data_IF_671291921447
#
_entry.id   IF_671291921447
#
_cell.length_a   1.000
_cell.length_b   1.000
_cell.length_c   1.000
_cell.angle_alpha   90.00
_cell.angle_beta   90.00
_cell.angle_gamma   90.00
#
_symmetry.space_group_name_H-M   'P 1'
#
loop_
_entity.id
_entity.type
_entity.pdbx_description
1 polymer ?
#
# COMPACT_ATOMS: atom_id res chain seq x y z
N UNK A 1 -25.31 -1.88 -11.86
CA UNK A 1 -23.68 -2.84 -11.22
C UNK A 1 -23.66 -1.37 -10.38
N UNK A 2 -24.13 -1.92 -9.32
CA UNK A 2 -23.92 -1.03 -7.69
C UNK A 2 -22.20 -1.06 -7.87
N UNK A 3 -21.55 -0.23 -7.73
CA UNK A 3 -20.18 -0.08 -7.24
C UNK A 3 -20.24 0.17 -5.49
N UNK A 4 -20.52 -1.07 -5.05
CA UNK A 4 -20.66 -1.02 -3.56
C UNK A 4 -19.08 -0.91 -2.71
N UNK A 5 -18.03 -0.06 -3.34
CA UNK A 5 -17.06 -0.01 -2.37
C UNK A 5 -16.89 0.47 -1.26
N UNK A 6 -16.87 -0.11 -0.38
CA UNK A 6 -17.01 -0.26 1.18
C UNK A 6 -16.46 1.15 1.55
N UNK A 7 -16.66 1.94 2.43
CA UNK A 7 -15.93 3.35 2.71
C UNK A 7 -14.49 2.74 3.18
N UNK A 8 -14.22 3.84 2.52
CA UNK A 8 -12.28 3.54 3.07
C UNK A 8 -12.10 4.25 4.52
N UNK A 9 -12.82 4.69 5.21
CA UNK A 9 -12.66 5.44 6.78
C UNK A 9 -13.60 4.54 7.50
N UNK A 10 -12.91 3.88 8.63
CA UNK A 10 -13.40 2.93 9.72
C UNK A 10 -13.78 3.99 10.64
N UNK A 11 -15.06 3.29 11.36
CA UNK A 11 -14.28 3.59 12.43
C UNK A 11 -13.90 2.78 13.94
N UNK A 12 -13.83 3.33 15.08
CA UNK A 12 -12.74 2.92 15.49
C UNK A 12 -12.97 1.01 15.88
N UNK A 13 -14.44 0.82 16.32
CA UNK A 13 -14.96 -0.45 16.18
C UNK A 13 -14.67 -1.52 15.12
N UNK A 14 -15.03 -0.70 13.98
CA UNK A 14 -14.34 -1.58 12.93
C UNK A 14 -13.47 -1.50 12.54
N UNK A 15 -12.39 -0.94 13.18
CA UNK A 15 -10.83 -0.81 12.54
C UNK A 15 -10.37 -2.20 13.78
N UNK A 16 -10.71 -2.06 14.55
CA UNK A 16 -9.94 -3.26 15.71
C UNK A 16 -11.03 -4.74 15.16
N UNK A 17 -12.17 -4.70 14.70
CA UNK A 17 -12.92 -5.92 14.14
C UNK A 17 -11.84 -6.34 12.73
N UNK A 18 -11.43 -5.24 11.98
CA UNK A 18 -10.79 -5.44 11.26
C UNK A 18 -9.45 -5.86 11.21
N UNK A 19 -8.69 -5.85 12.18
CA UNK A 19 -7.58 -6.49 12.68
C UNK A 19 -7.55 -7.61 13.60
N UNK A 20 -9.20 -8.03 14.13
CA UNK A 20 -9.37 -9.21 14.80
C UNK A 20 -9.02 -9.19 15.72
N UNK A 21 -8.83 -7.84 16.52
CA UNK A 21 -8.61 -7.58 17.87
C UNK A 21 -9.70 -6.53 18.56
N UNK A 22 -9.14 -6.58 19.91
CA UNK A 22 -10.66 -5.73 20.70
C UNK A 22 -10.40 -4.09 20.84
N UNK A 23 -11.28 -3.56 20.83
CA UNK A 23 -11.77 -2.06 20.81
C UNK A 23 -10.47 -1.80 21.63
N UNK A 24 -10.39 -2.02 23.04
CA UNK A 24 -9.35 -1.36 24.36
C UNK A 24 -7.49 -1.66 23.26
N UNK A 25 -7.21 -3.11 22.87
CA UNK A 25 -5.93 -3.09 22.18
C UNK A 25 -6.08 -2.41 20.95
N UNK A 26 -6.57 -2.01 20.08
CA UNK A 26 -6.65 -1.55 19.24
C UNK A 26 -6.00 0.47 19.40
N UNK A 27 -6.70 0.73 20.53
CA UNK A 27 -6.90 1.83 21.13
C UNK A 27 -4.76 2.08 21.47
N UNK A 28 -4.62 1.14 22.77
CA UNK A 28 -3.25 0.91 22.76
C UNK A 28 -2.24 0.75 21.73
N UNK A 29 -2.52 0.14 20.83
CA UNK A 29 -1.72 0.41 19.34
C UNK A 29 -1.55 1.27 18.91
N UNK A 30 -2.93 2.46 18.83
CA UNK A 30 -2.57 3.99 18.09
C UNK A 30 -1.51 4.76 19.19
N UNK A 31 -2.19 4.44 20.47
CA UNK A 31 -0.96 5.22 21.59
C UNK A 31 0.22 4.81 21.17
N UNK A 32 0.71 3.84 21.34
CA UNK A 32 2.18 2.78 21.04
C UNK A 32 2.78 3.83 19.59
N UNK A 33 1.72 4.21 18.90
CA UNK A 33 2.17 4.16 17.21
C UNK A 33 2.83 3.22 16.57
N UNK A 34 2.28 2.06 16.98
CA UNK A 34 2.27 1.01 16.06
C UNK A 34 1.16 1.27 14.96
N UNK A 35 -0.14 1.24 15.00
CA UNK A 35 -1.00 1.90 13.96
C UNK A 35 -1.35 3.24 14.10
N UNK A 36 -1.42 4.17 12.93
CA UNK A 36 -2.06 5.39 12.94
C UNK A 36 -3.00 6.23 13.58
N UNK A 37 -2.51 7.07 13.27
CA UNK A 37 -4.06 7.90 14.46
C UNK A 37 -4.67 8.17 13.52
N UNK A 38 -6.43 8.49 13.65
CA UNK A 38 -7.43 9.16 13.12
C UNK A 38 -7.10 9.94 12.23
N UNK A 39 -7.79 10.50 11.27
CA UNK A 39 -7.92 10.94 9.74
C UNK A 39 -8.29 12.57 10.07
N UNK A 40 -7.09 13.54 10.39
CA UNK A 40 -6.96 14.74 11.38
C UNK A 40 -7.95 14.78 12.25
N UNK A 41 -8.97 15.66 12.36
CA UNK A 41 -9.80 15.71 13.60
C UNK A 41 -11.32 15.01 14.16
N UNK A 42 -11.01 13.81 12.91
CA UNK A 42 -12.29 13.12 13.00
C UNK A 42 -11.63 11.63 13.50
N UNK A 43 -12.41 10.88 14.55
CA UNK A 43 -12.79 9.48 14.94
C UNK A 43 -12.78 8.38 13.98
N UNK A 44 -11.84 8.48 12.61
CA UNK A 44 -12.08 8.21 11.95
C UNK A 44 -10.60 7.74 11.40
N UNK A 45 -10.42 6.08 10.87
CA UNK A 45 -9.15 5.54 10.50
C UNK A 45 -9.09 5.42 9.10
N UNK A 46 -8.09 5.82 8.31
CA UNK A 46 -8.38 4.93 7.00
C UNK A 46 -7.36 3.79 6.80
N UNK A 47 -8.55 2.61 6.34
CA UNK A 47 -8.17 1.36 6.09
C UNK A 47 -6.48 0.97 5.41
N UNK A 48 -6.27 2.01 4.94
CA UNK A 48 -4.96 1.73 3.65
C UNK A 48 -3.49 2.08 4.33
N UNK A 49 -4.56 3.03 5.83
CA UNK A 49 -2.62 3.51 6.37
C UNK A 49 -2.60 2.44 7.38
N UNK A 50 -3.42 1.99 7.91
CA UNK A 50 -3.68 0.72 8.96
C UNK A 50 -2.62 -0.69 8.17
N UNK A 51 -2.78 -0.75 7.10
CA UNK A 51 -2.55 -1.46 6.16
C UNK A 51 -1.10 -1.80 5.92
N UNK A 52 -0.58 -0.49 5.34
CA UNK A 52 0.77 0.14 5.25
C UNK A 52 1.21 -0.03 6.68
N UNK A 53 0.68 0.21 7.81
CA UNK A 53 1.62 0.35 8.73
C UNK A 53 2.04 -1.14 9.34
N UNK A 54 0.85 -2.24 9.00
CA UNK A 54 1.18 -3.79 9.49
C UNK A 54 2.63 -4.00 8.42
N UNK A 55 2.20 -4.04 7.12
CA UNK A 55 3.42 -4.26 6.11
C UNK A 55 4.59 -3.68 6.42
N UNK A 56 4.69 -2.55 7.11
CA UNK A 56 6.27 -1.95 8.02
C UNK A 56 6.46 -2.83 8.56
N UNK A 57 5.61 -2.76 9.86
CA UNK A 57 6.25 -3.71 11.05
C UNK A 57 6.47 -5.35 10.68
N UNK A 58 5.62 -5.96 9.54
CA UNK A 58 6.11 -7.47 8.69
C UNK A 58 7.04 -7.60 7.97
N UNK A 59 7.82 -6.36 7.30
CA UNK A 59 8.96 -6.21 6.34
C UNK A 59 7.88 -6.61 5.16
N UNK A 60 6.97 -6.03 4.79
CA UNK A 60 6.22 -6.16 3.53
C UNK A 60 6.46 -5.37 2.50
N UNK A 61 6.69 -4.09 3.14
CA UNK A 61 7.49 -2.81 2.48
C UNK A 61 8.46 -2.38 1.81
N UNK A 62 9.26 -3.68 1.73
CA UNK A 62 10.09 -4.16 0.95
C UNK A 62 9.25 -3.50 -0.51
N UNK A 63 10.34 -2.48 -1.17
CA UNK A 63 10.38 -1.95 -2.33
C UNK A 63 10.19 -3.45 -3.07
N UNK A 64 8.83 -3.80 -3.58
CA UNK A 64 9.15 -4.33 -5.07
C UNK A 64 9.73 -3.98 -5.73
N UNK A 65 11.15 -4.53 -6.40
CA UNK A 65 11.87 -3.59 -7.42
C UNK A 65 11.48 -3.64 -8.49
N UNK A 66 10.87 -2.21 -8.89
CA UNK A 66 10.22 -2.31 -10.32
C UNK A 66 10.83 -2.54 -11.16
N UNK A 67 10.66 -4.08 -11.39
CA UNK A 67 11.61 -4.43 -12.59
C UNK A 67 10.77 -3.62 -13.70
N UNK A 68 12.10 -2.96 -14.30
CA UNK A 68 11.78 -1.92 -15.07
C UNK A 68 11.77 -2.23 -16.59
N UNK A 69 10.57 -2.92 -16.46
CA UNK A 69 9.87 -3.68 -17.74
C UNK A 69 9.65 -2.70 -19.11
N UNK A 70 9.37 -1.84 -18.60
CA UNK A 70 10.11 -0.52 -19.91
C UNK A 70 11.47 -0.32 -20.30
N UNK A 71 12.41 -0.32 -19.26
CA UNK A 71 13.59 0.61 -19.55
C UNK A 71 14.18 -1.25 -20.29
N UNK A 72 14.19 -2.33 -19.64
CA UNK A 72 14.58 -3.83 -20.66
C UNK A 72 14.10 -3.50 -21.93
N UNK A 73 12.81 -3.53 -21.80
CA UNK A 73 11.97 -3.44 -23.75
C UNK A 73 12.72 -2.35 -23.93
N UNK A 74 12.91 -1.17 -23.91
CA UNK A 74 13.44 0.41 -24.39
C UNK A 74 15.01 -0.31 -24.71
N UNK A 75 15.64 -0.74 -23.43
CA UNK A 75 17.21 -1.22 -24.38
C UNK A 75 17.09 -2.23 -25.39
N UNK A 76 16.26 -2.95 -25.53
CA UNK A 76 15.89 -4.15 -26.58
C UNK A 76 15.62 -3.35 -28.00
N UNK A 77 14.78 -2.65 -27.55
CA UNK A 77 14.52 -2.44 -28.87
C UNK A 77 15.73 -1.23 -29.64
N UNK A 78 16.40 -0.28 -28.62
CA UNK A 78 17.46 0.09 -29.30
C UNK A 78 18.62 -0.77 -30.01
N UNK A 79 18.76 -1.62 -29.17
CA UNK A 79 20.16 -2.56 -29.59
C UNK A 79 19.42 -2.83 -31.13
N UNK A 80 18.13 -3.61 -31.18
CA UNK A 80 17.65 -4.09 -32.61
C UNK A 80 17.97 -2.75 -33.62
N UNK A 81 17.31 -1.47 -33.45
CA UNK A 81 17.65 -0.50 -34.67
C UNK A 81 19.24 -0.45 -34.51
N UNK A 82 19.95 -0.60 -33.83
CA UNK A 82 21.78 -0.24 -33.83
C UNK A 82 22.28 -1.51 -34.73
N UNK A 83 21.43 -2.75 -34.07
CA UNK A 83 21.79 -4.13 -35.52
C UNK A 83 21.67 -3.87 -36.94
N UNK A 84 19.90 -2.83 -36.82
CA UNK A 84 19.47 -3.22 -38.83
C UNK A 84 20.42 -1.14 -39.76
N UNK A 85 20.85 -0.59 -38.22
CA UNK A 85 21.21 0.78 -39.06
C UNK A 85 22.78 -0.07 -39.81
N UNK A 86 23.30 -1.20 -39.81
CA UNK A 86 24.76 -1.62 -40.09
C UNK A 86 24.71 -2.34 -41.21
N UNK A 87 23.62 -2.34 -41.86
CA UNK A 87 23.42 -3.14 -43.27
C UNK A 87 22.80 -2.83 -44.48
N UNK A 88 23.64 -1.42 -44.66
CA UNK A 88 23.63 -0.37 -45.71
C UNK A 88 24.77 0.03 -46.18
#
# INVERSE_FOLDING_TARGET
>A
MTDETPPRLLTQKAAAAYLGVSTPTFVKWVMAGIIPNSVGSTRKWDKKAIDLALDKISGLDEPKEKQDSYREWKLRQDARRARHSKSD
#
